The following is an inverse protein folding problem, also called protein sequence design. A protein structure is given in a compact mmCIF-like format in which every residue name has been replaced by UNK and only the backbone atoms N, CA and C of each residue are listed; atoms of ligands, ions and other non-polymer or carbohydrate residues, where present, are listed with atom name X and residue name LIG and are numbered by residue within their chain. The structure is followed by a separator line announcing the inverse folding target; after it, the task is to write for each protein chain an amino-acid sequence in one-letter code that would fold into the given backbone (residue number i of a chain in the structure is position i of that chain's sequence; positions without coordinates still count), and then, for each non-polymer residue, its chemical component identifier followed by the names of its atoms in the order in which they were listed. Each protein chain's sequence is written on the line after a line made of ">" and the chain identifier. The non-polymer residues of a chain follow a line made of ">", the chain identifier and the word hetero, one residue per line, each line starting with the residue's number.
data_IF_756614577694
#
_entry.id   IF_756614577694
#
_cell.length_a   1.000
_cell.length_b   1.000
_cell.length_c   1.000
_cell.angle_alpha   90.00
_cell.angle_beta   90.00
_cell.angle_gamma   90.00
#
_symmetry.space_group_name_H-M   'P 1'
#
loop_
_entity.id
_entity.type
_entity.pdbx_description
1 polymer ?
#
# COMPACT_ATOMS: atom_id res chain seq x y z
N UNK A 1 14.54 -4.95 -7.81
CA UNK A 1 14.12 -6.13 -7.95
C UNK A 1 12.04 -6.03 -7.13
N UNK A 2 12.40 -5.27 -6.08
CA UNK A 2 11.12 -4.91 -5.71
C UNK A 2 10.30 -3.52 -6.03
N UNK A 3 11.16 -2.97 -5.75
CA UNK A 3 11.16 -0.99 -6.38
C UNK A 3 10.50 -0.96 -8.12
N UNK A 4 11.24 -1.97 -8.68
CA UNK A 4 11.45 -1.79 -10.18
C UNK A 4 10.25 -2.43 -10.81
N UNK A 5 9.41 -3.50 -10.21
CA UNK A 5 8.13 -4.06 -10.24
C UNK A 5 6.93 -3.42 -9.65
N UNK A 6 6.92 -2.51 -8.66
CA UNK A 6 6.14 -1.39 -8.33
C UNK A 6 6.06 -0.46 -9.01
N UNK A 7 7.23 0.22 -10.07
CA UNK A 7 7.00 0.97 -10.87
C UNK A 7 6.94 0.13 -12.17
N UNK A 8 6.62 -0.69 -12.61
CA UNK A 8 6.23 -1.45 -13.73
C UNK A 8 4.31 -1.10 -14.40
N UNK A 9 4.00 -0.10 -14.90
CA UNK A 9 2.91 -0.09 -15.10
C UNK A 9 1.89 -1.29 -15.46
N UNK A 10 0.84 -1.02 -14.74
CA UNK A 10 -0.43 -2.34 -14.76
C UNK A 10 -0.24 -3.03 -13.61
N UNK A 11 0.70 -2.49 -12.73
CA UNK A 11 0.76 -3.41 -11.58
C UNK A 11 -0.60 -3.32 -10.59
N UNK A 12 -0.41 -4.40 -9.52
CA UNK A 12 -1.82 -4.34 -8.75
C UNK A 12 -2.10 -3.01 -7.68
N UNK A 13 -0.90 -2.57 -7.55
CA UNK A 13 -0.96 -1.45 -6.75
C UNK A 13 -0.87 -0.06 -7.38
N UNK A 14 -0.94 -0.17 -8.81
CA UNK A 14 -1.47 1.00 -9.61
C UNK A 14 -2.97 0.86 -9.86
N UNK A 15 -3.07 -0.36 -10.30
CA UNK A 15 -4.88 -0.73 -10.65
C UNK A 15 -5.50 -0.14 -8.78
N UNK A 16 -5.14 -0.08 -8.28
CA UNK A 16 -5.67 0.27 -6.43
C UNK A 16 -5.83 1.68 -6.91
N UNK A 17 -5.30 2.52 -7.35
CA UNK A 17 -4.61 3.97 -7.41
C UNK A 17 -5.90 3.87 -8.50
N UNK A 18 -5.88 3.29 -9.17
CA UNK A 18 -6.82 3.70 -10.02
C UNK A 18 -8.13 3.57 -10.28
N UNK A 19 -8.48 2.84 -9.57
CA UNK A 19 -9.97 2.15 -9.52
C UNK A 19 -10.59 2.26 -8.18
N UNK A 20 -9.93 2.40 -6.94
CA UNK A 20 -10.58 2.67 -5.89
C UNK A 20 -10.94 4.03 -5.05
N UNK A 21 -12.05 4.14 -5.17
CA UNK A 21 -12.92 5.64 -4.64
C UNK A 21 -12.29 6.39 -4.08
N UNK A 22 -11.53 6.17 -2.99
CA UNK A 22 -10.86 6.95 -2.01
C UNK A 22 -9.33 6.87 -1.52
N UNK A 23 -8.45 7.37 -0.64
CA UNK A 23 -7.76 6.78 0.41
C UNK A 23 -7.77 5.91 1.09
N UNK A 24 -9.27 5.64 1.85
CA UNK A 24 -9.75 4.54 3.02
C UNK A 24 -9.66 3.24 2.33
N UNK A 25 -10.81 3.12 0.77
CA UNK A 25 -10.65 2.19 0.15
C UNK A 25 -9.06 1.80 -0.15
N UNK A 26 -8.41 2.78 -0.63
CA UNK A 26 -7.23 2.22 -1.56
C UNK A 26 -6.15 1.72 -0.41
N UNK A 27 -6.19 2.33 0.64
CA UNK A 27 -5.58 1.44 1.85
C UNK A 27 -6.23 0.13 2.36
N UNK A 28 -7.12 0.22 2.77
CA UNK A 28 -7.95 -1.26 2.85
C UNK A 28 -7.47 -2.50 1.86
N UNK A 29 -7.81 -1.97 0.35
CA UNK A 29 -7.31 -2.97 -0.59
C UNK A 29 -5.29 -3.45 -0.40
N UNK A 30 -4.92 -2.39 -0.18
CA UNK A 30 -3.37 -2.71 -0.32
C UNK A 30 -3.15 -3.39 0.77
N UNK A 31 -3.61 -3.76 2.19
CA UNK A 31 -3.00 -4.47 2.88
C UNK A 31 -3.99 -5.76 2.56
N UNK A 32 -5.46 -5.69 1.85
CA UNK A 32 -6.00 -7.31 1.80
C UNK A 32 -5.07 -7.53 0.48
N UNK A 33 -4.08 -6.87 -0.29
CA UNK A 33 -3.29 -7.52 -1.01
C UNK A 33 -1.73 -7.85 -0.92
N UNK A 34 -1.47 -7.17 0.18
CA UNK A 34 0.06 -7.11 0.90
C UNK A 34 0.29 -8.42 1.77
N UNK A 35 -0.97 -8.09 2.48
CA UNK A 35 -1.25 -8.95 3.98
C UNK A 35 -2.22 -10.37 4.18
N UNK A 36 -3.41 -10.46 3.10
CA UNK A 36 -4.35 -10.78 3.09
C UNK A 36 -5.35 -10.71 4.41
N UNK A 37 -5.16 -9.33 4.77
CA UNK A 37 -5.94 -9.15 6.03
C UNK A 37 -6.40 -7.87 5.65
N UNK A 38 -7.60 -7.40 6.49
CA UNK A 38 -7.86 -6.41 7.02
C UNK A 38 -7.08 -5.22 7.50
N UNK A 39 -6.08 -3.86 7.46
CA UNK A 39 -5.76 -3.09 8.60
C UNK A 39 -6.28 -2.81 10.06
N UNK A 40 -5.39 -2.81 10.60
CA UNK A 40 -6.13 -2.82 12.49
C UNK A 40 -6.18 -0.63 12.54
N UNK A 41 -7.16 -0.63 13.35
CA UNK A 41 -6.94 0.87 13.67
C UNK A 41 -5.88 1.21 14.03
N UNK A 42 -5.12 0.36 14.66
CA UNK A 42 -3.56 1.14 15.13
C UNK A 42 -2.81 1.73 13.61
N UNK A 43 -2.72 0.80 12.74
CA UNK A 43 -2.06 0.82 11.49
C UNK A 43 -3.03 1.98 10.64
N UNK A 44 -4.21 2.10 10.73
CA UNK A 44 -5.46 2.94 10.19
C UNK A 44 -4.80 4.45 10.32
N UNK A 45 -4.75 4.26 11.94
CA UNK A 45 -3.79 6.11 12.87
C UNK A 45 -3.06 6.47 12.28
N UNK A 46 -1.86 5.47 12.29
CA UNK A 46 -0.55 5.58 11.76
C UNK A 46 -0.22 6.14 10.12
N UNK A 47 -0.88 5.51 9.34
CA UNK A 47 -0.88 5.56 8.01
C UNK A 47 -1.52 6.21 6.99
N UNK A 48 -2.85 6.07 7.59
CA UNK A 48 -3.76 6.66 6.19
C UNK A 48 -3.97 7.96 6.63
N UNK A 49 -3.54 9.44 7.59
CA UNK A 49 -3.16 10.21 7.31
C UNK A 49 -2.63 10.82 6.45
N UNK A 50 -1.41 9.82 6.07
CA UNK A 50 -0.41 10.17 4.66
C UNK A 50 -0.54 9.96 3.56
N UNK A 51 -1.82 9.30 3.13
CA UNK A 51 -2.72 9.23 2.18
C UNK A 51 -3.90 10.11 1.65
N UNK A 52 -4.51 10.21 2.91
CA UNK A 52 -5.37 11.37 2.56
C UNK A 52 -4.59 12.71 2.19
N UNK A 53 -3.16 13.35 3.02
CA UNK A 53 -2.99 14.77 3.07
C UNK A 53 -2.08 14.93 2.38
N UNK A 54 -1.98 13.80 1.54
CA UNK A 54 -0.61 14.24 0.01
C UNK A 54 -1.03 14.07 -1.30
N UNK A 55 -0.72 15.83 -1.79
CA UNK A 55 -0.96 16.21 -2.94
C UNK A 55 -0.19 14.90 -4.00
N UNK A 56 0.63 13.90 -3.53
CA UNK A 56 1.18 12.85 -4.30
C UNK A 56 0.61 11.35 -3.80
N UNK A 57 -0.82 11.62 -3.42
CA UNK A 57 -1.04 10.16 -3.02
C UNK A 57 -0.74 8.74 -3.78
N UNK A 58 -0.60 8.94 -5.08
CA UNK A 58 -0.12 7.80 -5.84
C UNK A 58 1.28 6.95 -5.66
N UNK A 59 2.36 8.22 -5.02
CA UNK A 59 3.65 7.67 -4.68
C UNK A 59 3.93 7.38 -3.14
N UNK A 60 2.89 8.16 -2.22
CA UNK A 60 2.44 7.58 -1.16
C UNK A 60 1.93 6.01 -0.78
N UNK A 61 1.59 5.87 -1.33
CA UNK A 61 0.49 4.45 -1.99
C UNK A 61 1.40 3.58 -2.02
N UNK A 62 2.53 3.60 -3.04
CA UNK A 62 3.67 2.75 -4.21
C UNK A 62 4.77 2.86 -2.82
N UNK A 63 4.88 3.94 -2.02
CA UNK A 63 6.21 3.58 -1.06
C UNK A 63 5.52 2.72 0.25
N UNK A 64 4.17 3.23 0.69
CA UNK A 64 3.87 2.21 1.71
C UNK A 64 3.29 0.37 1.10
N UNK A 65 3.48 -0.43 -0.45
CA UNK A 65 3.13 -1.20 -0.84
C UNK A 65 4.90 -1.77 -0.77
N UNK A 66 5.54 -1.14 -1.13
CA UNK A 66 7.04 -1.11 -0.47
C UNK A 66 6.93 -1.42 0.74
N UNK A 67 6.74 -0.65 1.69
CA UNK A 67 7.49 -1.02 3.24
C UNK A 67 6.64 -2.01 3.16
N UNK A 68 5.48 -2.26 3.32
CA UNK A 68 4.84 -3.68 3.58
C UNK A 68 4.64 -5.07 2.99
N UNK A 69 5.78 -4.81 1.68
CA UNK A 69 5.87 -6.04 0.72
C UNK A 69 7.71 -6.41 1.51
N UNK A 70 8.17 -5.48 1.83
CA UNK A 70 9.92 -5.42 2.68
C UNK A 70 9.76 -6.12 3.77
N UNK A 71 8.38 -5.65 4.81
CA UNK A 71 8.07 -6.26 6.02
C UNK A 71 8.06 -7.33 6.21
N UNK A 72 6.61 -8.27 5.04
CA UNK A 72 6.84 -9.21 5.21
C UNK A 72 7.66 -10.49 4.49
N UNK A 73 8.38 -9.91 3.85
CA UNK A 73 9.72 -10.60 3.28
C UNK A 73 10.53 -11.24 4.52
N UNK A 74 11.10 -9.81 5.13
CA UNK A 74 11.69 -9.92 6.29
C UNK A 74 11.03 -10.77 7.71
N UNK A 75 9.62 -10.75 7.52
CA UNK A 75 9.07 -11.54 8.56
C UNK A 75 9.12 -13.22 8.41
N UNK A 76 9.35 -13.32 6.95
CA UNK A 76 9.39 -14.79 7.07
C UNK A 76 10.56 -15.50 6.87
N UNK A 77 11.70 -14.63 7.50
CA UNK A 77 12.67 -15.24 7.69
C UNK A 77 13.39 -15.85 8.94
N UNK A 78 12.07 -15.82 9.85
CA UNK A 78 12.71 -16.32 10.89
C UNK A 78 12.21 -17.32 11.67
#
# INVERSE_FOLDING_TARGET
>A
MLQDWLRTPGNQVEAIADFEPGPAEQFDQLYHLILARPPRQEEKSAFLPSLVDSDQAREVLRDLAFALLASREFSSIR
#
